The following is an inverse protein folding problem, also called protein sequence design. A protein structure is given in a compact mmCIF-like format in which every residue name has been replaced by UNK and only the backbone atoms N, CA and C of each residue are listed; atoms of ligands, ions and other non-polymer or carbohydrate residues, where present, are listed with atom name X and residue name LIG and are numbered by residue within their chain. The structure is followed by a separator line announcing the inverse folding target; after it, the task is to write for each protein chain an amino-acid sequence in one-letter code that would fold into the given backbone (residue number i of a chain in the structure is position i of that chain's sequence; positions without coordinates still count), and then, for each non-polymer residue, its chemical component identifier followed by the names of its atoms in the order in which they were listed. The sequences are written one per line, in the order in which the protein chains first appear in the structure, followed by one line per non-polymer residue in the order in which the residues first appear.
data_IF_834786314659
#
_entry.id   IF_834786314659
#
_cell.length_a   1.000
_cell.length_b   1.000
_cell.length_c   1.000
_cell.angle_alpha   90.00
_cell.angle_beta   90.00
_cell.angle_gamma   90.00
#
_symmetry.space_group_name_H-M   'P 1'
#
loop_
_entity.id
_entity.type
_entity.pdbx_description
1 polymer ?
#
# COMPACT_ATOMS: atom_id res chain seq x y z
N UNK A 1 6.15 19.26 20.62
CA UNK A 1 6.32 18.45 21.15
C UNK A 1 5.36 17.76 22.06
N UNK A 2 4.69 16.77 21.65
CA UNK A 2 3.24 16.37 22.30
C UNK A 2 4.01 14.50 22.95
N UNK A 3 4.36 14.56 23.77
CA UNK A 3 5.24 13.41 24.06
C UNK A 3 3.84 12.45 25.14
N UNK A 4 3.36 13.72 26.01
CA UNK A 4 2.54 13.29 27.21
C UNK A 4 1.14 12.32 26.44
N UNK A 5 0.73 12.58 25.40
CA UNK A 5 -0.44 11.93 24.75
C UNK A 5 -0.03 10.35 24.46
N UNK A 6 0.90 10.50 23.85
CA UNK A 6 1.70 9.01 23.20
C UNK A 6 2.16 8.09 24.31
N UNK A 7 2.77 8.48 24.93
CA UNK A 7 3.25 7.94 26.22
C UNK A 7 1.90 7.19 27.45
N UNK A 8 0.92 8.68 27.54
CA UNK A 8 -0.23 7.43 27.97
C UNK A 8 -1.04 6.35 27.43
N UNK A 9 -0.73 6.46 25.99
CA UNK A 9 -1.49 5.57 25.31
C UNK A 9 -0.67 4.12 25.13
N UNK A 10 0.53 4.49 24.70
CA UNK A 10 1.47 3.15 24.90
C UNK A 10 1.14 2.29 26.14
N UNK A 11 0.87 3.12 27.50
CA UNK A 11 1.16 2.03 28.84
C UNK A 11 -0.41 1.73 28.97
N UNK A 12 -1.57 2.18 28.13
CA UNK A 12 -2.68 1.96 28.92
C UNK A 12 -2.88 0.72 27.50
N UNK A 13 -2.09 0.59 26.02
CA UNK A 13 -2.08 -0.47 25.68
C UNK A 13 -1.72 -1.82 25.94
N UNK A 14 -0.13 -1.51 26.81
CA UNK A 14 0.23 -2.45 27.31
C UNK A 14 -0.13 -3.25 28.72
N UNK A 15 -0.80 -2.30 29.42
CA UNK A 15 -2.06 -2.81 30.47
C UNK A 15 -2.74 -3.77 30.09
N UNK A 16 -3.47 -3.13 28.60
CA UNK A 16 -4.89 -3.85 28.35
C UNK A 16 -4.44 -5.28 27.56
N UNK A 17 -3.62 -5.60 27.43
CA UNK A 17 -2.71 -6.44 26.88
C UNK A 17 -2.01 -7.93 27.74
N UNK A 18 -1.42 -7.03 28.76
CA UNK A 18 -0.75 -7.59 29.75
C UNK A 18 -2.27 -8.61 30.52
N UNK A 19 -3.38 -8.22 30.58
CA UNK A 19 -4.42 -7.96 31.08
C UNK A 19 -5.12 -9.80 30.17
N UNK A 20 -4.24 -9.24 28.63
CA UNK A 20 -5.35 -10.31 27.95
C UNK A 20 -4.65 -11.45 27.63
N UNK A 21 -3.35 -11.53 28.68
CA UNK A 21 -2.40 -12.90 28.60
C UNK A 21 -0.89 -12.65 27.63
N UNK A 22 -1.07 -11.44 27.23
CA UNK A 22 0.17 -11.45 26.16
C UNK A 22 1.43 -10.98 26.65
N UNK A 23 2.47 -11.94 26.51
CA UNK A 23 3.97 -11.56 26.83
C UNK A 23 4.24 -9.78 26.48
N UNK A 24 5.14 -9.27 27.23
CA UNK A 24 6.00 -8.24 26.87
C UNK A 24 6.30 -7.87 25.44
N UNK A 25 7.35 -9.42 25.17
CA UNK A 25 7.92 -9.55 23.88
C UNK A 25 6.98 -9.47 22.84
N UNK A 26 5.66 -9.86 23.18
CA UNK A 26 4.82 -9.74 21.95
C UNK A 26 4.22 -8.71 21.76
N UNK A 27 3.86 -8.02 22.86
CA UNK A 27 3.51 -6.38 22.96
C UNK A 27 4.17 -5.30 22.24
N UNK A 28 5.77 -5.64 22.55
CA UNK A 28 6.93 -4.78 21.60
C UNK A 28 6.46 -5.54 20.16
N UNK A 29 6.71 -6.88 19.54
CA UNK A 29 6.29 -7.15 18.45
C UNK A 29 5.20 -6.68 17.73
N UNK A 30 4.26 -6.62 18.24
CA UNK A 30 2.90 -5.76 17.49
C UNK A 30 2.87 -4.51 17.92
N UNK A 31 3.65 -3.92 18.53
CA UNK A 31 3.54 -2.12 18.24
C UNK A 31 4.80 -1.89 17.15
N UNK A 32 6.16 -2.41 17.28
CA UNK A 32 7.01 -2.34 16.60
C UNK A 32 6.01 -2.07 14.38
N UNK A 33 5.44 -3.55 14.85
CA UNK A 33 4.57 -3.78 13.80
C UNK A 33 3.78 -2.90 12.68
N UNK A 34 3.23 -2.36 14.06
CA UNK A 34 2.15 -1.33 13.91
C UNK A 34 3.07 0.31 13.42
N UNK A 35 4.10 0.81 13.92
CA UNK A 35 4.62 1.38 13.57
C UNK A 35 5.44 1.38 12.23
N UNK A 36 5.83 0.29 11.95
CA UNK A 36 5.88 -0.01 10.68
C UNK A 36 5.34 0.24 9.30
N UNK A 37 4.44 -0.13 9.45
CA UNK A 37 2.71 -0.16 8.92
C UNK A 37 2.26 1.48 8.73
N UNK A 38 2.75 2.03 9.17
CA UNK A 38 2.10 3.68 9.74
C UNK A 38 3.07 4.25 8.79
N UNK A 39 4.80 3.97 9.33
CA UNK A 39 5.98 4.47 8.13
C UNK A 39 6.05 3.50 6.85
N UNK A 40 5.05 2.89 6.34
CA UNK A 40 5.66 2.25 4.79
C UNK A 40 4.99 3.56 4.11
N UNK A 41 6.02 4.04 3.23
CA UNK A 41 5.21 5.01 2.66
C UNK A 41 4.32 5.28 1.92
N UNK A 42 2.66 5.53 1.86
CA UNK A 42 2.02 5.69 0.75
C UNK A 42 2.38 6.47 -0.64
N UNK A 43 2.96 5.09 -0.80
CA UNK A 43 3.59 5.35 -1.97
C UNK A 43 2.31 5.25 -3.53
N UNK A 44 2.51 6.05 -4.25
CA UNK A 44 1.47 6.56 -5.56
C UNK A 44 0.85 4.77 -5.54
N UNK A 45 -0.27 4.36 -4.97
CA UNK A 45 -0.09 2.80 -6.04
C UNK A 45 -0.75 3.26 -7.10
N UNK A 46 0.37 2.96 -8.06
CA UNK A 46 -0.05 2.72 -9.24
C UNK A 46 -0.64 1.39 -9.94
N UNK A 47 -1.86 2.14 -10.20
CA UNK A 47 -2.42 1.09 -11.29
C UNK A 47 -2.12 1.15 -12.60
N UNK A 48 -1.97 -0.15 -13.49
CA UNK A 48 -1.58 -0.62 -14.46
C UNK A 48 -2.83 -0.57 -15.30
N UNK A 49 -3.13 0.32 -16.41
CA UNK A 49 -4.26 0.54 -16.74
C UNK A 49 -3.85 0.15 -18.31
N UNK A 50 -4.61 -0.76 -19.35
CA UNK A 50 -5.26 -1.06 -20.68
C UNK A 50 -6.25 0.19 -21.35
N UNK A 51 -5.48 0.78 -22.51
CA UNK A 51 -6.10 1.38 -23.31
C UNK A 51 -7.32 1.56 -23.83
N UNK A 52 -7.60 -0.02 -23.82
CA UNK A 52 -9.23 -0.82 -24.52
C UNK A 52 -10.31 -0.92 -23.62
N UNK A 53 -9.61 -0.32 -22.38
CA UNK A 53 -11.00 -0.83 -21.17
C UNK A 53 -10.95 0.33 -20.34
N UNK A 54 -10.12 1.55 -20.38
CA UNK A 54 -9.99 2.72 -19.56
C UNK A 54 -10.08 3.57 -20.67
N UNK A 55 -10.95 5.15 -20.19
CA UNK A 55 -10.52 6.29 -20.68
C UNK A 55 -9.45 6.85 -19.56
N UNK A 56 -8.62 7.42 -20.71
CA UNK A 56 -7.50 8.57 -19.79
C UNK A 56 -8.01 9.69 -19.24
N UNK A 57 -9.55 10.04 -19.62
CA UNK A 57 -10.21 11.34 -19.15
C UNK A 57 -11.06 10.68 -17.29
N UNK A 58 -11.35 8.98 -17.39
CA UNK A 58 -11.26 8.99 -15.71
C UNK A 58 -10.44 8.65 -15.08
N UNK A 59 -9.43 8.13 -15.67
CA UNK A 59 -8.05 8.49 -14.85
C UNK A 59 -7.63 9.97 -14.27
N UNK A 60 -7.61 10.75 -14.88
CA UNK A 60 -7.57 12.18 -14.90
C UNK A 60 -8.56 12.49 -13.47
N UNK A 61 -9.89 12.04 -13.70
CA UNK A 61 -10.96 12.82 -12.92
C UNK A 61 -10.93 12.70 -11.84
N UNK A 62 -10.44 11.40 -11.37
CA UNK A 62 -10.07 10.51 -9.65
C UNK A 62 -8.73 10.98 -9.44
N UNK A 63 -7.85 11.24 -10.02
CA UNK A 63 -6.22 12.16 -9.75
C UNK A 63 -5.43 10.53 -9.07
N UNK A 64 -6.05 9.61 -9.71
CA UNK A 64 -5.03 8.19 -9.39
C UNK A 64 -3.80 8.20 -10.12
N UNK A 65 -2.79 7.78 -9.28
CA UNK A 65 -1.63 7.28 -9.71
C UNK A 65 -1.42 6.28 -10.66
N UNK A 66 -1.36 6.51 -11.94
CA UNK A 66 -1.26 5.08 -13.41
C UNK A 66 -0.38 5.31 -14.38
N UNK A 67 0.05 4.35 -14.76
CA UNK A 67 0.89 4.00 -15.84
C UNK A 67 0.20 3.15 -16.84
N UNK A 68 0.47 3.45 -18.31
CA UNK A 68 0.06 2.54 -19.06
C UNK A 68 0.74 0.90 -19.16
N UNK A 69 -0.17 0.01 -19.65
CA UNK A 69 0.57 -1.35 -19.60
C UNK A 69 1.38 -1.45 -20.76
N UNK A 70 2.44 -1.31 -20.96
CA UNK A 70 3.18 -1.85 -22.10
C UNK A 70 2.94 -2.96 -22.44
N UNK A 71 2.28 -3.73 -22.74
CA UNK A 71 1.84 -5.20 -23.63
C UNK A 71 1.00 -4.57 -24.61
N UNK A 72 0.32 -3.55 -24.77
CA UNK A 72 -0.54 -2.51 -25.30
C UNK A 72 0.25 -2.56 -26.54
N UNK A 73 1.48 -2.57 -26.73
CA UNK A 73 2.35 -2.09 -28.24
C UNK A 73 2.89 -2.54 -29.12
N UNK A 74 2.43 -3.95 -29.08
CA UNK A 74 2.51 -4.98 -29.72
C UNK A 74 1.65 -5.41 -31.22
N UNK A 75 0.83 -4.99 -31.96
CA UNK A 75 0.56 -5.75 -33.16
C UNK A 75 1.26 -6.50 -33.71
N UNK A 76 1.38 -8.04 -32.92
CA UNK A 76 1.31 -9.18 -33.98
C UNK A 76 2.73 -9.31 -34.46
N UNK A 77 3.80 -9.29 -33.91
CA UNK A 77 5.04 -10.06 -34.49
C UNK A 77 5.42 -11.46 -34.96
N UNK A 78 3.91 -12.25 -35.57
CA UNK A 78 4.58 -13.63 -35.56
C UNK A 78 3.58 -14.38 -36.84
N UNK A 79 3.21 -13.79 -37.93
CA UNK A 79 2.60 -14.01 -39.43
C UNK A 79 3.00 -12.87 -40.34
N UNK A 80 4.15 -13.07 -40.99
CA UNK A 80 4.70 -12.87 -42.00
C UNK A 80 5.48 -14.25 -42.93
N UNK A 81 4.44 -15.34 -43.17
CA UNK A 81 5.08 -16.49 -43.96
C UNK A 81 5.12 -15.80 -45.28
N UNK A 82 5.75 -15.27 -45.93
CA UNK A 82 6.38 -15.41 -47.27
C UNK A 82 5.69 -16.18 -47.86
N UNK A 83 5.09 -16.36 -49.15
CA UNK A 83 4.87 -16.96 -50.17
C UNK A 83 4.90 -16.56 -51.57
#
# INVERSE_FOLDING_TARGET
MSTNDEDQLSDAIINEFTAAGYTTDQIETILDRQHSLKHEPEGPTWIKVHRKYLLPDTLMAYRLPWDWDEVCASPASWRTDSN
#
